data_IF_948954292299
#
_entry.id   IF_948954292299
#
_cell.length_a   1.000
_cell.length_b   1.000
_cell.length_c   1.000
_cell.angle_alpha   90.00
_cell.angle_beta   90.00
_cell.angle_gamma   90.00
#
_symmetry.space_group_name_H-M   'P 1'
#
loop_
_entity.id
_entity.type
_entity.pdbx_description
1 polymer ?
#
# COMPACT_ATOMS: atom_id res chain seq x y z
N UNK A 1 12.19 2.65 -11.80
CA UNK A 1 11.91 3.15 -10.38
C UNK A 1 11.03 1.64 -9.75
N UNK A 2 11.10 1.34 -8.94
CA UNK A 2 10.35 0.40 -7.67
C UNK A 2 8.88 0.49 -7.96
N UNK A 3 8.09 -0.41 -8.55
CA UNK A 3 6.39 -0.37 -8.21
C UNK A 3 6.20 -1.20 -6.80
N UNK A 4 5.10 -0.22 -6.30
CA UNK A 4 4.42 -0.86 -5.24
C UNK A 4 2.65 -0.60 -5.94
N UNK A 5 2.07 -1.97 -5.78
CA UNK A 5 1.00 -2.17 -5.95
C UNK A 5 -0.21 -2.64 -4.51
N UNK A 6 -1.22 -1.43 -4.48
CA UNK A 6 -2.16 -2.08 -3.88
C UNK A 6 -3.29 -2.89 -4.91
N UNK A 7 -3.76 -3.37 -3.64
CA UNK A 7 -4.68 -4.86 -4.40
C UNK A 7 -5.99 -5.07 -3.15
N UNK A 8 -6.79 -4.95 -3.88
CA UNK A 8 -8.44 -4.96 -2.85
C UNK A 8 -8.70 -6.36 -3.05
N UNK A 9 -8.97 -6.96 -1.99
CA UNK A 9 -9.08 -8.69 -1.91
C UNK A 9 -10.69 -8.57 -1.85
N UNK A 10 -10.97 -10.27 -2.14
CA UNK A 10 -12.29 -10.19 -2.59
C UNK A 10 -13.50 -10.43 -1.49
N UNK A 11 -12.74 -10.75 -0.14
CA UNK A 11 -13.73 -10.94 1.00
C UNK A 11 -12.90 -10.83 2.17
N UNK A 12 -11.83 -10.60 2.49
CA UNK A 12 -10.99 -10.80 3.76
C UNK A 12 -9.61 -10.25 4.02
N UNK A 13 -9.00 -9.90 3.07
CA UNK A 13 -7.30 -9.40 2.79
C UNK A 13 -7.46 -8.50 1.97
N UNK A 14 -6.37 -7.67 2.08
CA UNK A 14 -5.81 -6.18 1.33
C UNK A 14 -4.58 -6.56 1.91
N UNK A 15 -3.93 -5.86 0.28
CA UNK A 15 -2.69 -6.27 0.17
C UNK A 15 -1.75 -5.32 -0.69
N UNK A 16 -0.67 -5.06 0.04
CA UNK A 16 0.78 -4.40 -1.04
C UNK A 16 1.72 -5.14 -1.68
N UNK A 17 1.40 -5.22 -2.58
CA UNK A 17 2.81 -6.16 -3.94
C UNK A 17 3.96 -4.99 -3.75
N UNK A 18 5.01 -5.54 -4.34
CA UNK A 18 6.18 -5.03 -4.92
C UNK A 18 6.96 -5.48 -6.22
N UNK A 19 7.43 -4.66 -7.27
CA UNK A 19 8.27 -5.38 -8.14
C UNK A 19 9.25 -4.41 -7.91
N UNK A 20 10.81 -4.88 -7.76
CA UNK A 20 11.45 -4.21 -7.90
C UNK A 20 12.17 -3.21 -9.59
N UNK A 21 12.60 -2.34 -9.25
CA UNK A 21 12.90 -1.68 -10.74
C UNK A 21 13.48 -2.67 -11.81
N UNK A 22 14.44 -3.52 -11.07
CA UNK A 22 15.19 -4.74 -12.44
C UNK A 22 14.72 -5.24 -12.37
N UNK A 23 12.95 -5.89 -12.10
CA UNK A 23 12.42 -6.71 -11.98
C UNK A 23 12.51 -7.19 -14.09
N UNK A 24 12.47 -8.32 -14.71
CA UNK A 24 11.85 -8.55 -16.00
C UNK A 24 10.50 -8.40 -16.42
N UNK A 25 9.64 -8.35 -15.47
CA UNK A 25 8.25 -8.83 -15.10
C UNK A 25 7.74 -10.05 -15.00
N UNK A 26 6.62 -10.33 -14.94
CA UNK A 26 5.59 -11.76 -14.50
C UNK A 26 5.65 -12.37 -13.74
N UNK A 27 6.17 -11.25 -12.71
CA UNK A 27 5.13 -12.10 -11.45
C UNK A 27 3.94 -12.17 -11.37
N UNK A 28 3.95 -13.35 -10.12
CA UNK A 28 2.41 -13.82 -10.28
C UNK A 28 1.98 -13.76 -8.18
N UNK A 29 1.09 -12.48 -7.61
CA UNK A 29 0.52 -12.39 -6.82
C UNK A 29 -0.37 -13.14 -6.57
N UNK A 30 -0.52 -14.02 -7.34
CA UNK A 30 -1.50 -15.24 -6.40
C UNK A 30 -3.48 -15.37 -6.50
N UNK A 31 -3.43 -14.06 -7.31
CA UNK A 31 -5.50 -14.39 -7.65
C UNK A 31 -5.37 -14.67 -8.68
N UNK A 32 -6.23 -15.79 -8.32
CA UNK A 32 -7.40 -15.82 -7.50
C UNK A 32 -7.42 -17.41 -6.42
N UNK A 33 -5.81 -17.48 -6.57
CA UNK A 33 -6.34 -19.18 -5.57
C UNK A 33 -5.65 -18.57 -4.27
N UNK A 34 -5.48 -17.34 -4.18
CA UNK A 34 -5.14 -16.41 -2.65
C UNK A 34 -5.87 -15.26 -2.69
N UNK A 35 -6.01 -14.41 -1.55
CA UNK A 35 -6.42 -13.31 -1.38
C UNK A 35 -5.61 -12.84 -0.12
N UNK A 36 -4.42 -11.95 -0.61
CA UNK A 36 -2.50 -11.82 0.09
C UNK A 36 -1.94 -12.97 0.43
N UNK A 37 -1.18 -13.43 1.19
CA UNK A 37 -0.44 -14.92 1.63
C UNK A 37 -1.59 -15.67 1.63
N UNK A 38 -3.21 -15.73 1.94
CA UNK A 38 -3.86 -16.80 2.43
C UNK A 38 -4.37 -17.50 1.25
N UNK A 39 -5.05 -18.40 1.35
CA UNK A 39 -5.64 -19.20 0.26
C UNK A 39 -7.05 -18.75 0.49
N UNK A 40 -7.62 -18.85 -0.84
CA UNK A 40 -9.16 -18.24 -1.20
C UNK A 40 -9.89 -19.59 -2.39
N UNK A 41 -9.65 -19.51 -3.22
CA UNK A 41 -10.50 -20.60 -4.28
C UNK A 41 -9.38 -21.20 -4.98
N UNK A 42 -9.70 -22.53 -5.21
CA UNK A 42 -9.07 -23.33 -5.70
C UNK A 42 -7.20 -23.95 -4.87
N UNK A 43 -6.62 -24.68 -5.75
CA UNK A 43 -5.31 -24.82 -5.74
C UNK A 43 -4.48 -25.09 -6.63
N UNK A 44 -2.98 -24.05 -6.66
CA UNK A 44 -2.66 -23.78 -7.57
C UNK A 44 -1.67 -24.88 -7.92
N UNK A 45 -1.49 -24.92 -9.42
CA UNK A 45 -0.29 -25.93 -9.84
C UNK A 45 0.91 -25.69 -9.08
N UNK A 46 1.53 -26.67 -9.02
CA UNK A 46 2.87 -27.04 -7.92
C UNK A 46 3.68 -26.61 -8.29
N UNK A 47 4.01 -26.06 -9.76
CA UNK A 47 4.95 -25.77 -10.69
C UNK A 47 4.76 -24.01 -10.96
N UNK A 48 3.78 -23.32 -10.18
CA UNK A 48 3.13 -22.10 -10.38
C UNK A 48 4.06 -21.11 -9.08
N UNK A 49 5.36 -20.46 -9.68
CA UNK A 49 5.71 -19.59 -8.72
C UNK A 49 5.07 -18.08 -8.29
N UNK A 50 4.33 -18.75 -6.90
CA UNK A 50 3.15 -17.44 -6.16
C UNK A 50 4.84 -16.39 -5.28
N UNK A 51 4.34 -15.38 -5.42
CA UNK A 51 5.27 -14.15 -4.93
C UNK A 51 3.87 -13.58 -3.66
N UNK A 52 4.65 -13.32 -2.76
CA UNK A 52 3.52 -13.29 -1.12
C UNK A 52 4.06 -11.56 -1.12
N UNK A 53 2.89 -10.72 -0.72
CA UNK A 53 2.91 -9.66 -0.96
C UNK A 53 3.98 -9.10 0.27
N UNK A 54 4.40 -7.76 -0.09
CA UNK A 54 5.10 -7.17 1.28
C UNK A 54 4.51 -6.50 2.41
N UNK A 55 3.19 -6.27 2.41
CA UNK A 55 2.46 -6.12 3.34
C UNK A 55 0.74 -6.33 3.16
N UNK A 56 0.24 -7.06 4.27
CA UNK A 56 -0.87 -7.45 4.16
C UNK A 56 -1.93 -7.49 5.64
N UNK A 57 -3.18 -6.81 5.26
CA UNK A 57 -4.05 -6.43 6.55
C UNK A 57 -5.89 -7.05 6.52
N UNK A 58 -6.04 -8.03 7.30
CA UNK A 58 -7.76 -8.34 7.22
C UNK A 58 -8.65 -7.04 7.30
N UNK A 59 -10.12 -8.20 7.14
CA UNK A 59 -10.83 -7.20 6.92
C UNK A 59 -11.54 -6.61 8.36
N UNK A 60 -10.89 -7.12 9.08
CA UNK A 60 -10.82 -6.37 10.80
C UNK A 60 -10.47 -5.41 10.83
N UNK A 61 -9.56 -5.10 10.50
CA UNK A 61 -8.81 -3.61 10.53
C UNK A 61 -8.79 -3.03 9.22
N UNK A 62 -9.86 -2.92 7.81
CA UNK A 62 -9.97 -2.14 6.90
C UNK A 62 -11.09 -2.87 6.12
N UNK A 63 -10.88 -2.60 4.89
CA UNK A 63 -11.78 -3.06 3.64
C UNK A 63 -11.61 -3.10 2.48
N UNK A 64 -10.53 -2.14 2.05
CA UNK A 64 -10.13 -1.51 0.41
C UNK A 64 -9.27 -0.83 0.55
N UNK A 65 -7.71 -1.20 0.50
CA UNK A 65 -6.83 -0.62 0.46
C UNK A 65 -6.79 0.39 -0.63
N UNK A 66 -5.90 1.42 -0.37
CA UNK A 66 -5.45 2.56 -1.79
C UNK A 66 -3.74 2.91 -1.23
N UNK A 67 -3.75 2.77 -2.39
CA UNK A 67 -2.11 2.77 -3.01
C UNK A 67 -1.85 4.51 -2.77
N UNK A 68 -0.37 4.78 -2.52
CA UNK A 68 0.02 6.32 -2.45
C UNK A 68 1.21 6.19 -3.31
N UNK A 69 2.15 7.11 -2.74
CA UNK A 69 3.20 7.51 -3.21
C UNK A 69 4.39 7.25 -2.32
N UNK A 70 5.76 7.04 -2.14
CA UNK A 70 6.45 6.91 -1.73
C UNK A 70 7.10 8.80 -1.43
N UNK A 71 7.30 9.19 -0.48
CA UNK A 71 7.66 10.49 0.18
C UNK A 71 8.74 10.64 -0.14
N UNK A 72 9.27 12.06 -0.75
CA UNK A 72 10.25 12.55 -1.52
C UNK A 72 10.43 14.03 -1.53
N UNK A 73 9.61 14.74 -0.88
CA UNK A 73 9.50 15.81 0.08
C UNK A 73 10.47 16.49 0.82
N UNK A 74 10.60 17.60 1.17
CA UNK A 74 11.62 18.29 1.99
C UNK A 74 10.98 19.17 3.41
N UNK A 75 9.60 19.02 3.61
CA UNK A 75 9.41 19.27 4.72
C UNK A 75 9.14 18.08 5.96
N UNK A 76 8.58 17.02 5.21
CA UNK A 76 9.04 15.68 6.70
C UNK A 76 9.80 14.85 6.12
N UNK A 77 11.67 15.36 6.45
CA UNK A 77 12.94 15.04 5.99
C UNK A 77 12.38 13.12 6.44
N UNK A 78 12.12 12.75 7.87
CA UNK A 78 11.75 11.90 8.21
C UNK A 78 11.09 10.67 7.97
N UNK A 79 10.06 11.07 6.64
CA UNK A 79 9.29 9.86 5.87
C UNK A 79 10.10 9.40 4.18
N UNK A 80 11.25 10.64 4.43
CA UNK A 80 11.74 9.98 3.22
C UNK A 80 12.03 8.64 2.58
N UNK A 81 11.75 7.95 1.22
CA UNK A 81 11.68 6.89 1.49
C UNK A 81 10.83 6.03 1.75
N UNK A 82 9.83 6.25 2.65
CA UNK A 82 8.57 5.78 3.18
C UNK A 82 7.37 5.48 1.92
N UNK A 83 6.67 4.57 1.54
CA UNK A 83 5.78 4.69 1.28
C UNK A 83 4.18 4.63 1.95
N UNK A 84 3.56 5.46 1.77
CA UNK A 84 2.55 6.19 2.12
C UNK A 84 1.00 5.31 1.51
N UNK A 85 0.50 4.91 2.18
CA UNK A 85 -0.96 4.23 1.63
C UNK A 85 -2.00 4.08 2.39
N UNK A 86 -3.42 4.27 2.72
CA UNK A 86 -4.85 4.07 3.08
C UNK A 86 -5.46 2.82 2.83
N UNK A 87 -6.61 2.70 4.14
CA UNK A 87 -7.50 1.82 3.90
C UNK A 87 -8.83 3.10 3.94
N UNK A 88 -9.83 2.22 2.61
CA UNK A 88 -10.79 3.88 2.17
C UNK A 88 -11.69 3.83 3.27
N UNK A 89 -11.85 2.80 3.93
CA UNK A 89 -13.06 2.04 4.88
C UNK A 89 -12.85 2.91 6.90
N UNK A 90 -12.02 2.38 7.21
CA UNK A 90 -11.06 3.26 7.97
C UNK A 90 -10.47 4.41 7.86
N UNK A 91 -9.66 4.84 6.70
CA UNK A 91 -8.79 5.87 7.13
C UNK A 91 -7.49 5.65 7.92
N UNK A 92 -7.51 4.83 7.78
CA UNK A 92 -5.75 4.68 8.98
C UNK A 92 -5.00 4.45 7.27
N UNK A 93 -3.98 5.41 7.78
CA UNK A 93 -2.89 5.52 6.72
C UNK A 93 -1.23 5.12 7.38
N UNK A 94 -1.03 4.47 6.27
CA UNK A 94 0.33 2.94 6.90
C UNK A 94 1.49 3.81 6.42
N UNK A 95 2.83 3.46 6.66
CA UNK A 95 4.30 4.02 6.27
C UNK A 95 4.82 2.59 6.19
N UNK A 96 5.38 2.15 4.94
CA UNK A 96 5.89 0.74 4.69
C UNK A 96 7.20 1.36 3.94
N UNK A 97 8.46 1.09 4.71
CA UNK A 97 9.46 0.98 4.03
C UNK A 97 10.43 -0.23 3.76
N UNK A 98 11.68 -0.23 3.04
CA UNK A 98 12.43 -1.08 2.22
C UNK A 98 13.34 -0.83 3.01
N UNK A 99 14.14 -1.49 3.64
CA UNK A 99 15.22 -1.28 4.61
C UNK A 99 16.91 -1.74 3.68
N UNK A 100 17.79 -1.56 4.25
CA UNK A 100 18.75 -1.22 3.36
C UNK A 100 19.21 -2.72 3.37
N UNK A 101 18.86 -3.79 3.96
CA UNK A 101 19.19 -5.10 4.04
C UNK A 101 17.84 -5.63 3.32
N UNK A 102 17.32 -5.34 2.53
CA UNK A 102 16.25 -5.65 2.05
C UNK A 102 14.87 -5.87 2.69
N UNK A 103 14.49 -5.83 4.07
CA UNK A 103 13.71 -6.44 5.07
C UNK A 103 12.61 -5.23 5.15
N UNK A 104 10.79 -5.60 5.07
CA UNK A 104 9.79 -4.55 4.82
C UNK A 104 9.80 -3.97 6.57
N UNK A 105 9.44 -2.80 6.45
CA UNK A 105 9.22 -2.53 7.19
C UNK A 105 7.78 -1.70 7.78
N UNK A 106 6.79 -1.84 8.35
CA UNK A 106 5.66 -1.13 8.48
C UNK A 106 5.57 -0.93 9.83
N UNK A 107 4.42 0.63 9.65
CA UNK A 107 3.82 1.24 10.70
C UNK A 107 2.59 1.74 10.37
N UNK A 108 1.62 1.98 11.38
CA UNK A 108 0.53 3.00 11.41
C UNK A 108 0.80 4.06 11.53
N UNK A 109 0.79 5.33 11.01
CA UNK A 109 0.95 6.64 11.45
C UNK A 109 -0.22 7.46 11.53
N UNK A 110 -0.84 6.98 11.22
CA UNK A 110 -2.73 8.29 11.61
C UNK A 110 -3.66 7.44 11.62
N UNK A 111 -4.20 7.60 12.22
CA UNK A 111 -5.98 7.43 11.70
C UNK A 111 -6.45 8.56 11.61
N UNK A 112 -7.07 8.83 10.43
CA UNK A 112 -7.87 9.71 9.45
C UNK A 112 -9.30 10.00 9.61
N UNK A 113 -9.98 9.03 9.83
CA UNK A 113 -10.91 9.07 9.26
C UNK A 113 -11.80 9.24 8.12
N UNK A 114 -11.19 9.99 7.54
CA UNK A 114 -11.40 10.15 6.05
C UNK A 114 -11.64 8.56 5.05
N UNK A 115 -12.21 9.11 4.33
CA UNK A 115 -12.16 7.90 3.07
C UNK A 115 -11.72 8.72 1.90
N UNK A 116 -10.18 7.66 2.42
CA UNK A 116 -8.90 8.39 1.46
C UNK A 116 -9.23 7.33 0.22
N UNK A 117 -9.73 8.23 -1.06
CA UNK A 117 -10.02 7.45 -2.19
C UNK A 117 -8.40 7.64 -3.04
N UNK A 118 -7.59 8.51 -2.55
CA UNK A 118 -6.39 8.68 -3.64
C UNK A 118 -5.55 9.33 -2.88
N UNK A 119 -4.27 9.35 -3.43
CA UNK A 119 -3.16 10.33 -2.73
C UNK A 119 -2.85 11.27 -4.22
N UNK A 120 -2.43 12.77 -3.80
CA UNK A 120 -1.40 13.32 -4.87
C UNK A 120 -0.51 13.80 -4.38
N UNK A 121 0.59 14.24 -5.32
CA UNK A 121 2.29 14.63 -5.18
C UNK A 121 2.08 15.56 -6.05
N UNK A 122 2.94 16.80 -5.91
CA UNK A 122 3.30 17.50 -6.00
C UNK A 122 5.04 18.00 -6.85
N UNK A 123 5.31 18.54 -7.30
CA UNK A 123 6.65 18.79 -8.08
C UNK A 123 7.91 18.93 -6.79
N UNK A 124 7.11 19.29 -5.46
CA UNK A 124 8.61 18.92 -4.94
C UNK A 124 8.63 17.88 -4.11
N UNK A 125 7.28 16.88 -4.48
CA UNK A 125 7.41 15.50 -4.00
C UNK A 125 6.82 15.55 -2.25
N UNK A 126 5.80 16.49 -2.22
CA UNK A 126 4.94 16.98 -1.09
C UNK A 126 3.84 15.50 -1.61
N UNK A 127 2.90 15.05 -0.26
CA UNK A 127 1.97 14.09 -0.15
C UNK A 127 0.67 14.54 0.05
N UNK A 128 -0.27 14.49 -0.62
CA UNK A 128 -1.76 15.13 -0.29
C UNK A 128 -2.81 13.85 -0.27
N UNK A 129 -3.48 13.91 0.67
CA UNK A 129 -4.57 13.21 0.60
C UNK A 129 -5.76 13.53 -0.11
N UNK A 130 -6.85 12.61 -0.75
CA UNK A 130 -7.92 12.96 -1.91
C UNK A 130 -9.05 12.33 -0.67
N UNK A 131 -9.63 12.92 0.27
CA UNK A 131 -10.71 12.49 0.90
C UNK A 131 -12.06 12.51 -0.29
N UNK A 132 -12.35 11.46 -0.25
CA UNK A 132 -13.74 11.35 -1.08
C UNK A 132 -15.30 11.49 -0.35
N UNK A 133 -14.97 11.78 0.88
CA UNK A 133 -16.27 11.46 1.70
C UNK A 133 -16.56 13.40 1.47
N UNK A 134 -15.63 14.24 2.28
CA UNK A 134 -15.83 15.79 2.58
C UNK A 134 -15.69 16.44 1.03
N UNK A 135 -14.40 15.68 -0.10
CA UNK A 135 -13.89 16.08 -1.35
C UNK A 135 -13.39 17.01 -1.27
N UNK A 136 -12.36 16.98 -0.13
CA UNK A 136 -11.06 17.85 -0.09
C UNK A 136 -9.99 17.61 -0.66
N UNK A 137 -8.91 18.11 -0.51
CA UNK A 137 -7.59 17.48 -0.58
C UNK A 137 -6.52 18.19 0.27
N UNK A 138 -5.92 17.25 1.30
CA UNK A 138 -5.42 17.76 2.20
C UNK A 138 -4.32 16.87 2.33
N UNK A 139 -3.14 18.37 2.66
CA UNK A 139 -1.66 18.29 2.73
C UNK A 139 -1.33 17.57 4.00
N UNK A 140 -0.10 16.38 3.79
CA UNK A 140 0.47 16.10 4.75
C UNK A 140 1.66 17.23 5.32
N UNK A 141 1.71 17.29 6.55
CA UNK A 141 2.55 18.46 7.33
C UNK A 141 3.01 17.61 8.80
N UNK A 142 3.96 18.41 9.50
CA UNK A 142 4.30 17.92 10.93
C UNK A 142 3.38 18.84 11.66
N UNK A 143 2.77 18.61 12.85
CA UNK A 143 2.08 19.77 14.07
C UNK A 143 2.83 20.89 14.29
#
# INVERSE_FOLDING_TARGET
GDLYIADVGQNAWEEIDFSPADSTGGENYGWNYREGAHEFRGTPPSDLALIDPVFEYSHADGCSVTGGYVYRGQALPEFRGVYLFSDYCSGTVWGLLRAADGSWQSQELFDTGLSVSSFGQDAQGEIYLIDQGSGSVLRLQRE
#
